data_IF_622152903220
#
_entry.id   IF_622152903220
#
_cell.length_a   1.000
_cell.length_b   1.000
_cell.length_c   1.000
_cell.angle_alpha   90.00
_cell.angle_beta   90.00
_cell.angle_gamma   90.00
#
_symmetry.space_group_name_H-M   'P 1'
#
loop_
_entity.id
_entity.type
_entity.pdbx_description
1 polymer ?
#
# COMPACT_ATOMS: atom_id res chain seq x y z
N UNK A 1 7.34 -11.36 4.31
CA UNK A 1 5.70 -10.47 3.95
C UNK A 1 4.76 -11.51 3.68
N UNK A 2 3.78 -11.82 3.72
CA UNK A 2 2.60 -12.54 3.15
C UNK A 2 2.89 -11.81 1.52
N UNK A 3 2.87 -12.68 0.52
CA UNK A 3 2.53 -11.98 -0.68
C UNK A 3 1.07 -11.68 -1.12
N UNK A 4 0.70 -11.34 -2.11
CA UNK A 4 -1.08 -10.84 -2.11
C UNK A 4 -0.74 -11.78 -3.39
N UNK A 5 -2.08 -12.21 -3.61
CA UNK A 5 -2.37 -13.57 -4.60
C UNK A 5 -2.11 -13.03 -6.16
N UNK A 6 -3.14 -11.74 -5.68
CA UNK A 6 -2.69 -11.02 -7.46
C UNK A 6 -1.46 -10.03 -7.27
N UNK A 7 -0.68 -10.47 -8.76
CA UNK A 7 1.16 -10.44 -9.12
C UNK A 7 1.00 -8.32 -9.14
N UNK A 8 -0.34 -7.95 -9.60
CA UNK A 8 -0.11 -6.24 -9.39
C UNK A 8 -0.14 -5.94 -8.38
N UNK A 9 -1.08 -6.12 -7.42
CA UNK A 9 -1.20 -5.79 -6.15
C UNK A 9 0.22 -5.75 -5.59
N UNK A 10 0.86 -7.17 -5.02
CA UNK A 10 2.06 -7.63 -5.06
C UNK A 10 3.46 -6.44 -4.87
N UNK A 11 3.05 -6.05 -6.76
CA UNK A 11 4.31 -5.40 -7.31
C UNK A 11 3.96 -4.14 -7.04
N UNK A 12 3.23 -3.96 -6.79
CA UNK A 12 2.56 -1.98 -5.93
C UNK A 12 3.19 -2.32 -4.39
N UNK A 13 2.87 -2.86 -3.57
CA UNK A 13 3.45 -2.88 -2.56
C UNK A 13 5.07 -3.31 -2.57
N UNK A 14 5.60 -3.71 -3.55
CA UNK A 14 7.00 -4.30 -3.24
C UNK A 14 7.72 -3.22 -3.51
N UNK A 15 6.80 -1.75 -4.87
CA UNK A 15 7.23 -0.41 -5.23
C UNK A 15 7.15 0.70 -4.12
N UNK A 16 5.88 0.40 -2.99
CA UNK A 16 5.45 0.95 -1.94
C UNK A 16 6.85 0.95 -0.88
N UNK A 17 7.21 -0.38 -0.73
CA UNK A 17 9.05 -0.30 0.06
C UNK A 17 9.60 0.38 -0.71
N UNK A 18 9.84 -0.35 -1.70
CA UNK A 18 11.45 0.58 -2.13
C UNK A 18 11.65 2.06 -1.77
N UNK A 19 10.27 2.99 -1.75
CA UNK A 19 10.04 4.52 -1.81
C UNK A 19 10.09 4.23 -0.54
N UNK A 20 10.06 3.91 0.58
CA UNK A 20 10.64 3.42 1.91
C UNK A 20 8.87 4.01 2.71
N UNK A 21 8.28 3.29 1.98
CA UNK A 21 6.86 2.81 3.13
C UNK A 21 6.94 1.77 3.53
N UNK A 22 6.15 1.44 4.51
CA UNK A 22 5.81 0.13 5.33
C UNK A 22 4.75 -0.97 4.87
N UNK A 23 4.77 -2.03 4.79
CA UNK A 23 3.46 -2.81 5.19
C UNK A 23 3.11 -3.76 6.28
N UNK A 24 1.76 -2.98 6.45
CA UNK A 24 1.45 -3.97 8.03
C UNK A 24 0.57 -4.77 7.79
N UNK A 25 0.59 -6.03 7.79
CA UNK A 25 -0.12 -6.96 7.37
C UNK A 25 -1.27 -6.68 7.98
N UNK A 26 -3.22 -7.41 7.60
CA UNK A 26 -4.27 -7.25 8.14
C UNK A 26 -4.11 -8.47 8.97
N UNK A 27 -5.15 -8.96 9.91
CA UNK A 27 -5.89 -9.31 10.37
C UNK A 27 -6.56 -10.44 10.18
N UNK A 28 -6.92 -11.60 10.69
CA UNK A 28 -7.85 -12.84 10.22
C UNK A 28 -9.04 -12.63 9.91
N UNK A 29 -9.14 -11.04 9.88
CA UNK A 29 -11.01 -10.96 9.19
C UNK A 29 -11.28 -9.85 9.10
N UNK A 30 -11.62 -9.63 7.37
CA UNK A 30 -12.52 -8.53 6.69
C UNK A 30 -11.51 -8.06 6.09
N UNK A 31 -11.69 -8.63 4.18
CA UNK A 31 -11.21 -8.33 3.33
C UNK A 31 -9.65 -7.77 2.87
N UNK A 32 -9.26 -6.99 4.17
CA UNK A 32 -8.38 -6.38 4.04
C UNK A 32 -6.79 -7.09 4.26
N UNK A 33 -6.44 -7.08 2.78
CA UNK A 33 -5.04 -7.68 2.94
C UNK A 33 -3.84 -7.13 3.74
N UNK A 34 -3.85 -5.58 3.82
CA UNK A 34 -2.94 -4.94 5.17
C UNK A 34 -2.67 -3.99 4.41
N UNK A 35 -2.18 -3.06 4.75
CA UNK A 35 -1.91 -1.45 4.54
C UNK A 35 -0.52 -1.05 4.35
N UNK A 36 -0.32 0.02 3.62
CA UNK A 36 1.27 0.55 3.23
C UNK A 36 0.65 2.19 4.08
N UNK A 37 2.06 2.25 4.77
CA UNK A 37 2.30 3.55 5.70
C UNK A 37 3.40 4.26 5.53
N UNK A 38 3.40 5.23 5.19
CA UNK A 38 4.26 5.90 4.70
C UNK A 38 5.34 5.72 5.66
N UNK A 39 6.74 6.07 5.24
CA UNK A 39 8.06 6.06 6.92
C UNK A 39 8.33 7.13 7.36
N UNK A 40 7.91 8.13 6.81
CA UNK A 40 8.21 9.57 7.45
C UNK A 40 7.15 9.93 8.36
N UNK A 41 8.36 10.27 9.74
CA UNK A 41 7.29 10.41 10.64
C UNK A 41 5.98 11.72 11.26
N UNK A 42 6.21 12.69 10.00
CA UNK A 42 5.76 14.05 9.77
C UNK A 42 4.21 13.35 9.41
N UNK A 43 4.24 12.26 8.57
CA UNK A 43 3.03 11.83 7.64
C UNK A 43 2.29 10.72 7.91
N UNK A 44 1.60 11.13 9.43
CA UNK A 44 1.17 9.84 9.99
C UNK A 44 -0.31 9.12 9.64
N UNK A 45 -0.74 10.11 9.06
CA UNK A 45 -1.95 10.07 8.67
C UNK A 45 -1.77 9.41 6.94
N UNK A 46 -0.30 9.45 6.54
CA UNK A 46 -0.29 8.86 5.12
C UNK A 46 -0.14 7.49 4.88
N UNK A 47 -1.62 6.81 4.90
CA UNK A 47 -1.92 4.97 4.67
C UNK A 47 -2.96 5.07 3.74
N UNK A 48 -2.88 3.50 2.66
CA UNK A 48 -4.04 3.32 2.20
C UNK A 48 -4.23 1.48 2.58
N UNK A 49 -5.22 1.47 2.30
CA UNK A 49 -5.43 -0.25 2.91
C UNK A 49 -5.41 -1.06 1.50
N UNK A 50 -4.92 -2.51 1.75
CA UNK A 50 -5.29 -3.41 0.43
C UNK A 50 -6.07 -4.27 0.93
N UNK A 51 -7.00 -4.02 -0.47
CA UNK A 51 -7.84 -4.91 -0.32
C UNK A 51 -6.92 -6.34 -0.67
N UNK A 52 -7.95 -7.49 -0.25
CA UNK A 52 -7.38 -9.07 -0.87
C UNK A 52 -8.28 -9.45 -2.14
N UNK A 53 -9.79 -8.95 -2.19
CA UNK A 53 -10.65 -9.02 -3.31
C UNK A 53 -11.22 -8.27 -3.79
N UNK A 54 -10.34 -7.20 -4.51
CA UNK A 54 -11.18 -5.47 -5.00
C UNK A 54 -11.78 -6.39 -6.45
N UNK A 55 -12.33 -5.49 -6.92
CA UNK A 55 -13.36 -5.26 -8.33
C UNK A 55 -12.03 -5.43 -9.14
N UNK A 56 -11.31 -4.69 -9.44
CA UNK A 56 -10.59 -4.32 -9.95
C UNK A 56 -8.76 -4.07 -9.59
N UNK A 57 -8.10 -5.34 -9.36
CA UNK A 57 -6.86 -5.39 -9.29
C UNK A 57 -5.56 -4.38 -9.37
N UNK A 58 -5.85 -4.37 -10.96
CA UNK A 58 -5.00 -3.41 -11.59
C UNK A 58 -5.26 -1.50 -11.44
N UNK A 59 -6.62 -1.54 -11.12
CA UNK A 59 -6.24 -0.11 -10.78
C UNK A 59 -6.35 -0.27 -9.33
N UNK A 60 -6.72 -1.38 -8.47
CA UNK A 60 -6.10 -1.05 -7.12
C UNK A 60 -4.71 -0.54 -6.97
N UNK A 61 -3.66 -1.16 -7.45
CA UNK A 61 -2.07 -1.76 -7.58
C UNK A 61 -2.16 0.30 -7.80
N UNK A 62 -2.80 0.73 -9.31
CA UNK A 62 -2.11 1.78 -9.51
C UNK A 62 -2.37 3.12 -8.28
N UNK A 63 -3.38 2.47 -8.16
CA UNK A 63 -3.89 3.68 -6.64
C UNK A 63 -2.63 3.69 -5.96
N UNK A 64 -1.95 2.39 -5.85
CA UNK A 64 -1.44 2.43 -4.22
C UNK A 64 -0.01 2.91 -4.96
N UNK A 65 0.33 2.82 -6.10
CA UNK A 65 1.32 3.54 -6.86
C UNK A 65 1.43 5.05 -6.91
N UNK A 66 0.20 5.42 -7.19
CA UNK A 66 -0.29 7.29 -6.89
C UNK A 66 0.03 7.30 -5.33
N UNK A 67 -0.57 6.55 -4.80
CA UNK A 67 -0.56 7.50 -3.06
C UNK A 67 1.08 7.91 -3.00
N UNK A 68 2.03 6.69 -3.29
CA UNK A 68 3.05 6.49 -3.03
C UNK A 68 3.80 7.88 -3.24
N UNK A 69 3.75 7.58 -5.16
CA UNK A 69 4.16 8.77 -5.46
C UNK A 69 4.29 10.46 -5.26
N UNK A 70 2.64 10.21 -4.25
CA UNK A 70 1.58 11.74 -3.61
C UNK A 70 2.70 12.15 -2.97
N UNK A 71 3.38 11.28 -2.11
CA UNK A 71 3.81 11.21 -0.81
C UNK A 71 5.20 11.62 -1.05
N UNK A 72 5.31 13.09 -1.35
CA UNK A 72 6.74 13.68 -0.89
C UNK A 72 7.05 14.18 -0.10
N UNK A 73 8.43 14.41 0.76
CA UNK A 73 9.06 14.49 1.52
C UNK A 73 9.02 16.29 1.86
N UNK A 74 8.94 17.12 0.86
CA UNK A 74 8.58 18.29 0.37
C UNK A 74 7.01 18.50 0.92
N UNK A 75 5.92 18.17 0.09
CA UNK A 75 4.60 18.18 0.71
C UNK A 75 4.17 18.35 1.89
N UNK A 76 5.05 19.24 2.87
CA UNK A 76 4.33 19.54 4.58
C UNK A 76 3.67 20.66 4.50
#
# INVERSE_FOLDING_TARGET
MKAHPNKHIHAAVEYAISKGWHFVAGGSSSHCFGRVRCGIPAHREHMMSIWSTPRNPENHAVQIIRRVDHCSPDKT
#
